data_IF_478323496967
#
_entry.id   IF_478323496967
#
_cell.length_a   1.000
_cell.length_b   1.000
_cell.length_c   1.000
_cell.angle_alpha   90.00
_cell.angle_beta   90.00
_cell.angle_gamma   90.00
#
_symmetry.space_group_name_H-M   'P 1'
#
loop_
_entity.id
_entity.type
_entity.pdbx_description
1 polymer ?
#
# COMPACT_ATOMS: atom_id res chain seq x y z
N UNK A 1 8.21 6.86 -8.21
CA UNK A 1 7.14 6.21 -8.33
C UNK A 1 5.57 6.73 -8.46
N UNK A 2 4.80 7.22 -9.60
CA UNK A 2 3.44 7.31 -9.45
C UNK A 2 2.50 6.94 -8.62
N UNK A 3 1.56 7.54 -7.42
CA UNK A 3 1.10 6.98 -6.83
C UNK A 3 -0.15 5.64 -7.05
N UNK A 4 -0.92 6.04 -8.69
CA UNK A 4 -2.03 5.28 -9.25
C UNK A 4 -1.08 4.15 -9.55
N UNK A 5 0.59 4.19 -9.87
CA UNK A 5 0.95 2.84 -10.23
C UNK A 5 1.63 1.87 -8.83
N UNK A 6 1.61 2.84 -7.93
CA UNK A 6 1.51 1.60 -6.46
C UNK A 6 0.69 1.20 -6.11
N UNK A 7 -0.69 1.97 -6.31
CA UNK A 7 -2.29 1.25 -6.15
C UNK A 7 -2.53 0.52 -6.90
N UNK A 8 -1.86 0.28 -8.38
CA UNK A 8 -1.76 -0.89 -9.36
C UNK A 8 -1.25 -1.99 -8.65
N UNK A 9 0.01 -1.52 -7.80
CA UNK A 9 1.06 -3.05 -7.99
C UNK A 9 0.21 -4.07 -6.21
N UNK A 10 -0.46 -2.92 -5.43
CA UNK A 10 -1.29 -3.55 -4.18
C UNK A 10 -2.42 -4.51 -4.69
N UNK A 11 -2.80 -3.75 -6.07
CA UNK A 11 -4.42 -4.83 -6.31
C UNK A 11 -3.78 -6.14 -6.99
N UNK A 12 -2.73 -5.85 -7.87
CA UNK A 12 -1.99 -7.29 -8.16
C UNK A 12 -1.79 -8.28 -7.26
N UNK A 13 -1.18 -7.72 -5.85
CA UNK A 13 -0.98 -8.39 -4.78
C UNK A 13 -2.04 -8.83 -3.93
N UNK A 14 -3.98 -8.78 -4.52
CA UNK A 14 -5.04 -8.98 -3.92
C UNK A 14 -5.54 -7.52 -2.79
N UNK A 15 -4.61 -6.95 -2.72
CA UNK A 15 -5.30 -5.86 -2.05
C UNK A 15 -6.67 -4.63 -2.52
N UNK A 16 -6.94 -4.47 -2.09
CA UNK A 16 -8.07 -3.83 -2.56
C UNK A 16 -8.47 -2.29 -1.59
N UNK A 17 -9.60 -1.43 -2.36
CA UNK A 17 -9.91 -0.18 -1.56
C UNK A 17 -8.22 0.92 -1.16
N UNK A 18 -7.30 0.76 -1.32
CA UNK A 18 -6.16 1.39 -1.43
C UNK A 18 -5.82 2.74 -1.18
N UNK A 19 -5.74 3.16 -0.03
CA UNK A 19 -5.25 4.33 -0.08
C UNK A 19 -4.13 4.75 0.22
N UNK A 20 -2.99 5.64 -0.35
CA UNK A 20 -1.88 5.86 -0.17
C UNK A 20 -1.25 7.37 0.16
N UNK A 21 -0.52 7.58 0.66
CA UNK A 21 0.02 9.13 0.79
C UNK A 21 1.33 9.33 1.09
N UNK A 22 2.05 10.05 0.47
CA UNK A 22 3.62 10.15 0.40
C UNK A 22 4.17 10.80 1.70
N UNK A 23 4.40 9.97 2.87
CA UNK A 23 5.14 10.18 3.90
C UNK A 23 6.72 9.88 4.48
N UNK A 24 7.47 10.72 4.54
CA UNK A 24 8.81 10.34 5.31
C UNK A 24 9.60 9.42 3.91
N UNK A 25 9.76 9.77 2.62
CA UNK A 25 9.92 9.00 2.00
C UNK A 25 9.88 7.51 1.76
N UNK A 26 9.02 7.17 1.74
CA UNK A 26 7.33 5.96 1.53
C UNK A 26 6.58 6.77 1.29
N UNK A 27 5.49 5.73 0.53
CA UNK A 27 4.07 5.49 0.45
C UNK A 27 3.60 4.70 2.02
N UNK A 28 2.92 6.27 2.51
CA UNK A 28 2.46 5.06 4.00
C UNK A 28 0.48 5.16 3.36
N UNK A 29 -0.18 3.97 3.29
CA UNK A 29 -1.58 4.27 3.39
C UNK A 29 -2.33 2.44 4.30
N UNK A 30 -3.97 2.61 3.58
CA UNK A 30 -4.30 1.12 3.87
C UNK A 30 -4.83 0.71 2.84
N UNK A 31 -5.45 -0.53 2.86
CA UNK A 31 -5.76 -1.20 1.83
C UNK A 31 -6.53 -3.07 2.67
N UNK A 32 -7.39 -3.10 2.31
CA UNK A 32 -8.04 -4.45 2.49
C UNK A 32 -7.81 -5.65 1.60
N UNK A 33 -7.37 -6.36 2.52
CA UNK A 33 -7.09 -7.73 1.58
C UNK A 33 -7.59 -8.93 2.86
N UNK A 34 -8.34 -10.24 2.00
CA UNK A 34 -9.41 -10.94 2.61
C UNK A 34 -10.03 -10.74 3.55
N UNK A 35 -10.83 -9.34 2.92
CA UNK A 35 -11.65 -8.80 4.22
C UNK A 35 -11.25 -8.05 6.01
N UNK A 36 -9.66 -8.26 5.64
CA UNK A 36 -9.37 -7.21 6.70
C UNK A 36 -8.34 -6.06 6.17
N UNK A 37 -8.07 -4.79 7.33
CA UNK A 37 -7.69 -3.63 6.60
C UNK A 37 -6.44 -3.84 7.29
N UNK A 38 -5.32 -3.50 6.23
CA UNK A 38 -3.80 -3.83 6.86
C UNK A 38 -3.32 -2.17 6.33
N UNK A 39 -2.80 -1.63 7.07
CA UNK A 39 -1.47 -0.81 7.55
C UNK A 39 -0.38 -1.41 6.35
N UNK A 40 0.23 -0.11 5.53
CA UNK A 40 1.36 -0.47 4.59
C UNK A 40 2.17 0.67 4.45
N UNK A 41 3.36 0.34 4.29
CA UNK A 41 4.54 1.59 3.49
C UNK A 41 4.61 0.65 2.30
N UNK A 42 5.18 1.27 0.86
CA UNK A 42 5.74 1.09 -0.14
C UNK A 42 6.52 1.82 -0.28
N UNK A 43 7.45 1.33 -1.35
CA UNK A 43 8.72 2.05 -1.34
C UNK A 43 8.28 2.62 -2.55
N UNK A 44 8.84 3.96 -2.90
CA UNK A 44 8.11 5.01 -3.76
C UNK A 44 9.24 4.57 -5.17
N UNK A 45 10.10 4.14 -5.50
CA UNK A 45 11.01 3.99 -6.66
C UNK A 45 10.72 2.18 -7.54
N UNK A 46 10.25 1.36 -6.34
CA UNK A 46 10.44 0.71 -7.18
C UNK A 46 8.26 -0.31 -6.90
N UNK A 47 8.02 0.52 -5.41
CA UNK A 47 6.46 -0.57 -5.08
C UNK A 47 6.34 -1.36 -4.34
N UNK A 48 7.78 -1.77 -3.79
CA UNK A 48 7.60 -3.30 -2.71
C UNK A 48 6.80 -2.76 -1.47
N UNK A 49 5.95 -3.42 -1.00
CA UNK A 49 5.52 -3.18 0.11
C UNK A 49 7.01 -3.70 1.51
N UNK A 50 7.34 -2.74 1.93
CA UNK A 50 8.17 -2.22 2.94
C UNK A 50 7.65 -2.53 4.44
N UNK A 51 6.28 -2.16 4.54
CA UNK A 51 5.73 -2.75 6.35
C UNK A 51 4.13 -3.20 5.95
N UNK A 52 3.33 -4.71 6.40
CA UNK A 52 2.34 -4.76 6.07
C UNK A 52 1.87 -5.25 7.34
N UNK A 53 0.99 -4.67 8.29
CA UNK A 53 0.73 -4.96 9.45
C UNK A 53 -0.99 -5.20 8.99
N UNK A 54 -2.28 -5.77 10.21
CA UNK A 54 -3.06 -6.18 9.88
C UNK A 54 -3.57 -4.53 10.95
N UNK A 55 -4.36 -3.77 10.54
CA UNK A 55 -4.85 -2.77 11.20
C UNK A 55 -5.87 -3.17 12.66
N UNK A 56 -6.06 -3.06 13.87
CA UNK A 56 -6.35 -3.47 15.05
C UNK A 56 -7.89 -2.93 15.10
#
# INVERSE_FOLDING_TARGET
>A
MPKEQAIRKLSDQGYANAYLKADDGHWEGEATKGGRIYELHVDPHNGAITKNEPNH
#
